data_IF_605769955922
#
_entry.id   IF_605769955922
#
_cell.length_a   1.000
_cell.length_b   1.000
_cell.length_c   1.000
_cell.angle_alpha   90.00
_cell.angle_beta   90.00
_cell.angle_gamma   90.00
#
_symmetry.space_group_name_H-M   'P 1'
#
loop_
_entity.id
_entity.type
_entity.pdbx_description
1 polymer ?
#
# COMPACT_ATOMS: atom_id res chain seq x y z
N UNK A 1 26.75 1.08 -4.43
CA UNK A 1 27.09 -0.30 -4.06
C UNK A 1 26.04 -1.04 -3.79
N UNK A 2 24.93 -1.10 -2.63
CA UNK A 2 24.12 -1.60 -1.90
C UNK A 2 23.14 -1.69 -2.30
N UNK A 3 22.76 -0.90 -3.40
CA UNK A 3 21.40 -1.16 -4.17
C UNK A 3 21.14 -2.27 -5.05
N UNK A 4 22.63 -2.34 -5.69
CA UNK A 4 22.05 -4.00 -6.96
C UNK A 4 22.25 -5.38 -5.82
N UNK A 5 22.37 -5.28 -4.98
CA UNK A 5 22.48 -6.63 -3.46
C UNK A 5 21.28 -6.57 -3.16
N UNK A 6 20.93 -5.48 -3.04
CA UNK A 6 19.39 -6.14 -2.27
C UNK A 6 18.26 -5.74 -3.17
N UNK A 7 18.61 -5.34 -3.95
CA UNK A 7 17.62 -6.12 -5.48
C UNK A 7 17.80 -7.25 -5.65
N UNK A 8 19.33 -7.73 -6.03
CA UNK A 8 19.44 -9.13 -6.22
C UNK A 8 18.64 -10.40 -5.03
N UNK A 9 19.05 -9.62 -4.09
CA UNK A 9 18.79 -10.55 -2.71
C UNK A 9 17.02 -10.90 -3.08
N UNK A 10 16.42 -9.37 -2.82
CA UNK A 10 15.01 -9.52 -2.80
C UNK A 10 14.32 -10.20 -4.30
N UNK A 11 14.65 -10.27 -5.56
CA UNK A 11 14.50 -11.06 -6.68
C UNK A 11 14.71 -12.85 -6.36
N UNK A 12 15.81 -13.00 -5.56
CA UNK A 12 15.73 -14.01 -5.18
C UNK A 12 14.72 -14.98 -4.18
N UNK A 13 14.82 -13.97 -2.98
CA UNK A 13 13.77 -14.16 -1.98
C UNK A 13 12.52 -13.20 -1.94
N UNK A 14 11.48 -13.15 -2.57
CA UNK A 14 10.79 -12.49 -2.16
C UNK A 14 9.64 -13.73 -1.74
N UNK A 15 8.36 -13.07 -1.49
CA UNK A 15 7.33 -14.10 -1.09
C UNK A 15 6.57 -14.34 -2.17
N UNK A 16 6.23 -15.30 -2.90
CA UNK A 16 5.41 -14.96 -3.68
C UNK A 16 3.87 -14.77 -3.44
N UNK A 17 3.54 -13.48 -3.46
CA UNK A 17 2.10 -12.52 -2.85
C UNK A 17 1.22 -12.52 -3.88
N UNK A 18 -0.20 -12.87 -3.95
CA UNK A 18 -1.43 -12.68 -4.84
C UNK A 18 -1.30 -10.60 -5.18
N UNK A 19 -1.05 -10.00 -4.14
CA UNK A 19 -1.03 -8.64 -4.54
C UNK A 19 0.85 -8.34 -5.67
N UNK A 20 1.45 -9.02 -5.55
CA UNK A 20 2.71 -8.90 -6.65
C UNK A 20 1.99 -8.99 -7.69
N UNK A 21 1.37 -9.53 -8.36
CA UNK A 21 1.28 -10.16 -9.74
C UNK A 21 -0.72 -9.65 -9.54
N UNK A 22 -0.72 -8.32 -9.60
CA UNK A 22 -2.13 -7.74 -9.94
C UNK A 22 -2.35 -6.30 -9.99
N UNK A 23 -3.78 -6.10 -10.73
CA UNK A 23 -4.01 -4.72 -11.05
C UNK A 23 -4.06 -3.65 -10.11
N UNK A 24 -4.13 -2.25 -10.23
CA UNK A 24 -3.94 -1.33 -9.14
C UNK A 24 -4.98 -1.63 -7.89
N UNK A 25 -6.04 -2.29 -8.07
CA UNK A 25 -7.30 -1.91 -7.54
C UNK A 25 -6.75 -3.24 -6.62
N UNK A 26 -6.30 -4.52 -6.81
CA UNK A 26 -6.04 -5.50 -5.69
C UNK A 26 -4.46 -4.99 -4.90
N UNK A 27 -3.66 -4.14 -5.37
CA UNK A 27 -2.29 -3.79 -4.88
C UNK A 27 -3.06 -2.88 -3.58
N UNK A 28 -4.31 -2.15 -3.85
CA UNK A 28 -4.81 -1.20 -2.98
C UNK A 28 -5.97 -2.12 -1.70
N UNK A 29 -6.59 -2.94 -2.69
CA UNK A 29 -7.26 -3.99 -1.46
C UNK A 29 -6.43 -4.15 -0.43
N UNK A 30 -4.98 -5.08 -0.60
CA UNK A 30 -4.28 -5.62 0.05
C UNK A 30 -3.57 -4.25 0.93
N UNK A 31 -3.25 -3.15 0.11
CA UNK A 31 -2.35 -1.97 1.32
C UNK A 31 -3.17 -1.83 2.88
N UNK A 32 -4.60 -1.76 2.02
CA UNK A 32 -5.74 -1.28 3.38
C UNK A 32 -5.54 -2.58 4.20
N UNK A 33 -5.88 -3.72 3.56
CA UNK A 33 -5.46 -5.28 4.38
C UNK A 33 -4.72 -5.25 5.52
N UNK A 34 -3.35 -5.07 4.74
CA UNK A 34 -2.51 -5.15 5.43
C UNK A 34 -1.65 -4.02 6.56
N UNK A 35 -2.85 -3.10 6.61
CA UNK A 35 -2.30 -2.16 7.56
C UNK A 35 -2.67 -2.48 9.18
N UNK A 36 -1.63 -3.13 10.09
CA UNK A 36 -1.11 -3.11 11.00
C UNK A 36 -2.20 -4.90 11.07
N UNK A 37 -1.97 -5.83 10.56
CA UNK A 37 -2.22 -6.87 10.29
C UNK A 37 -1.61 -8.23 9.32
N UNK A 38 -1.00 -8.87 10.49
CA UNK A 38 -0.05 -9.51 9.49
C UNK A 38 -0.65 -10.55 8.14
N UNK A 39 0.27 -10.99 7.47
CA UNK A 39 0.28 -11.50 6.07
C UNK A 39 -0.61 -12.66 5.83
N UNK A 40 -0.31 -13.81 7.09
CA UNK A 40 -0.88 -14.88 6.92
C UNK A 40 -2.54 -14.52 7.06
N UNK A 41 -3.09 -13.56 7.62
CA UNK A 41 -4.23 -13.59 8.27
C UNK A 41 -4.98 -12.59 7.31
N UNK A 42 -4.54 -11.47 6.44
CA UNK A 42 -4.80 -10.77 5.28
C UNK A 42 -4.77 -12.14 3.99
N UNK A 43 -3.74 -12.95 3.90
CA UNK A 43 -3.99 -13.47 2.53
C UNK A 43 -5.63 -14.73 2.41
N UNK A 44 -5.82 -15.10 3.40
CA UNK A 44 -7.06 -16.22 2.72
C UNK A 44 -8.27 -15.10 2.55
N UNK A 45 -8.42 -13.53 3.23
CA UNK A 45 -9.61 -13.06 3.30
C UNK A 45 -9.66 -12.13 2.07
N UNK A 46 -7.67 -11.87 1.55
CA UNK A 46 -7.82 -11.04 0.09
C UNK A 46 -8.46 -11.94 -0.98
N UNK A 47 -7.79 -12.98 -0.80
CA UNK A 47 -8.12 -13.84 -2.27
C UNK A 47 -9.63 -14.37 -2.21
N UNK A 48 -10.47 -14.33 -0.71
CA UNK A 48 -12.01 -14.54 -1.14
C UNK A 48 -12.75 -13.28 -1.19
N UNK A 49 -11.80 -12.17 -1.49
CA UNK A 49 -12.61 -10.53 -1.40
C UNK A 49 -12.30 -9.75 -2.95
N UNK A 50 -11.03 -10.61 -3.51
CA UNK A 50 -10.83 -10.25 -4.90
C UNK A 50 -11.72 -11.29 -5.93
N UNK A 51 -12.56 -12.13 -5.07
CA UNK A 51 -13.35 -13.53 -6.29
C UNK A 51 -14.46 -12.51 -6.10
N UNK A 52 -15.02 -12.11 -4.73
CA UNK A 52 -16.35 -11.62 -4.52
C UNK A 52 -16.35 -9.78 -5.12
N UNK A 53 -15.36 -9.21 -4.91
CA UNK A 53 -15.16 -7.38 -5.85
C UNK A 53 -13.66 -7.46 -6.20
N UNK A 54 -13.95 -8.00 -7.64
CA UNK A 54 -12.38 -8.07 -8.46
C UNK A 54 -12.28 -6.38 -9.19
N UNK A 55 -13.47 -5.35 -8.87
CA UNK A 55 -13.15 -4.09 -9.62
C UNK A 55 -13.63 -3.22 -8.35
N UNK A 56 -13.70 -2.01 -8.15
CA UNK A 56 -13.95 -1.07 -7.40
C UNK A 56 -15.68 -0.85 -7.44
N UNK A 57 -15.96 -0.94 -9.07
CA UNK A 57 -17.46 -0.79 -9.34
C UNK A 57 -18.55 -1.98 -8.77
N UNK A 58 -17.64 -2.81 -8.67
CA UNK A 58 -18.51 -3.94 -8.15
C UNK A 58 -18.45 -4.46 -6.29
N UNK A 59 -17.32 -3.72 -5.78
CA UNK A 59 -17.56 -2.97 -4.22
C UNK A 59 -18.03 -2.23 -3.87
N UNK A 60 -18.15 -1.35 -4.82
CA UNK A 60 -19.45 0.42 -4.72
C UNK A 60 -20.53 -0.60 -4.36
N UNK A 61 -21.25 -1.28 -5.10
CA UNK A 61 -22.25 -1.72 -4.73
C UNK A 61 -22.82 -2.96 -4.16
N UNK A 62 -21.93 -3.25 -2.89
CA UNK A 62 -22.03 -4.15 -2.06
C UNK A 62 -22.57 -3.19 -0.96
N UNK A 63 -23.30 -4.12 -0.11
CA UNK A 63 -24.10 -3.17 1.07
C UNK A 63 -23.05 -3.58 2.20
N UNK A 64 -23.18 -2.27 3.23
CA UNK A 64 -21.85 -2.24 4.44
C UNK A 64 -21.95 -3.60 5.42
N UNK A 65 -23.26 -4.35 5.26
CA UNK A 65 -23.54 -5.37 5.92
C UNK A 65 -22.18 -6.15 5.63
N UNK A 66 -22.80 -6.33 4.00
CA UNK A 66 -21.70 -7.41 3.34
C UNK A 66 -20.42 -7.14 3.02
N UNK A 67 -19.99 -5.74 3.00
CA UNK A 67 -18.28 -5.56 3.40
C UNK A 67 -17.80 -5.97 5.00
N UNK A 68 -18.09 -5.40 5.82
CA UNK A 68 -18.17 -6.10 7.37
C UNK A 68 -17.82 -7.21 7.48
N UNK A 69 -19.20 -7.93 7.02
CA UNK A 69 -18.90 -9.44 7.26
C UNK A 69 -17.82 -10.05 6.20
N UNK A 70 -18.00 -9.96 5.15
CA UNK A 70 -16.63 -10.41 4.44
C UNK A 70 -15.21 -10.01 4.74
N UNK A 71 -15.09 -9.09 5.47
CA UNK A 71 -13.96 -8.58 6.32
C UNK A 71 -13.54 -9.75 7.27
N UNK A 72 -14.35 -9.69 7.79
CA UNK A 72 -14.12 -11.02 9.01
C UNK A 72 -13.14 -10.60 10.25
N UNK A 73 -12.42 -11.45 10.46
CA UNK A 73 -11.71 -11.55 11.82
C UNK A 73 -9.92 -10.61 11.85
N UNK A 74 -9.93 -9.38 10.46
CA UNK A 74 -8.82 -8.88 10.10
C UNK A 74 -8.87 -7.70 11.02
N UNK A 75 -9.66 -7.50 11.86
CA UNK A 75 -10.03 -6.35 13.07
C UNK A 75 -9.94 -4.96 12.39
N UNK A 76 -9.86 -3.61 12.80
CA UNK A 76 -10.80 -2.24 12.45
C UNK A 76 -11.10 -2.63 11.51
N UNK A 77 -12.44 -2.66 11.09
CA UNK A 77 -13.92 -2.55 10.39
C UNK A 77 -14.18 -1.47 10.09
N UNK A 78 -13.63 -0.61 10.14
CA UNK A 78 -13.79 0.95 10.06
C UNK A 78 -12.85 0.80 8.35
N UNK A 79 -11.63 0.38 8.24
CA UNK A 79 -10.78 -0.05 7.22
C UNK A 79 -11.70 -0.96 6.28
N UNK A 80 -12.77 -1.49 6.06
CA UNK A 80 -13.19 -1.90 5.46
C UNK A 80 -14.58 -1.20 5.10
N UNK A 81 -14.87 -0.27 5.57
CA UNK A 81 -16.02 0.69 5.31
C UNK A 81 -15.49 1.81 4.77
N UNK A 82 -13.86 2.19 5.24
CA UNK A 82 -13.26 3.09 4.20
C UNK A 82 -12.99 2.82 3.01
N UNK A 83 -12.65 1.80 2.53
CA UNK A 83 -12.39 1.01 1.23
C UNK A 83 -13.59 0.91 0.72
N UNK A 84 -14.59 0.64 0.97
CA UNK A 84 -16.20 1.17 0.98
C UNK A 84 -16.49 2.19 -0.03
N UNK A 85 -16.09 2.83 0.61
CA UNK A 85 -16.28 4.55 0.23
C UNK A 85 -15.38 4.88 -0.72
N UNK A 86 -14.34 4.24 -0.34
CA UNK A 86 -13.22 4.51 -1.75
C UNK A 86 -13.53 4.23 -2.72
N UNK A 87 -14.13 2.88 -3.25
CA UNK A 87 -14.34 2.06 -3.87
C UNK A 87 -15.59 3.05 -5.18
N UNK A 88 -16.62 3.84 -4.01
CA UNK A 88 -17.25 4.69 -4.34
C UNK A 88 -17.56 5.60 -5.36
N UNK A 89 -16.04 6.14 -4.46
CA UNK A 89 -15.35 7.07 -4.94
C UNK A 89 -14.85 6.98 -6.38
N UNK A 90 -13.73 6.21 -5.92
CA UNK A 90 -13.22 5.93 -7.54
C UNK A 90 -14.18 5.13 -9.15
N UNK A 91 -15.12 4.69 -8.49
CA UNK A 91 -16.23 4.73 -9.73
C UNK A 91 -16.57 5.93 -10.13
N UNK A 92 -17.34 6.21 -9.11
CA UNK A 92 -18.27 7.34 -9.49
C UNK A 92 -17.75 9.02 -10.11
N UNK A 93 -16.59 9.41 -9.53
CA UNK A 93 -16.01 10.20 -9.82
C UNK A 93 -14.76 9.63 -10.69
N UNK A 94 -13.96 9.12 -10.46
CA UNK A 94 -12.43 8.55 -11.18
C UNK A 94 -13.15 7.87 -12.51
N UNK A 95 -14.36 7.44 -13.05
CA UNK A 95 -14.72 6.21 -13.76
C UNK A 95 -14.42 4.76 -13.59
N UNK A 96 -14.06 4.45 -12.46
CA UNK A 96 -13.65 3.08 -12.31
C UNK A 96 -12.18 3.17 -12.21
N UNK A 97 -11.41 3.79 -12.99
CA UNK A 97 -10.04 4.03 -12.30
C UNK A 97 -9.48 4.19 -11.73
N UNK A 98 -8.60 4.15 -10.45
CA UNK A 98 -7.55 4.36 -9.96
C UNK A 98 -6.70 6.08 -10.59
N UNK A 99 -6.93 6.83 -9.80
CA UNK A 99 -5.82 7.80 -9.88
C UNK A 99 -3.98 7.49 -10.02
N UNK A 100 -3.25 7.90 -10.47
CA UNK A 100 -1.67 7.92 -10.66
C UNK A 100 -0.83 8.79 -9.42
N UNK A 101 -1.37 9.79 -9.90
CA UNK A 101 -0.55 11.27 -9.15
C UNK A 101 -1.40 10.62 -7.36
N UNK A 102 -0.09 10.67 -6.86
CA UNK A 102 -0.03 10.98 -5.44
C UNK A 102 -1.01 11.84 -4.89
N UNK A 103 -1.04 12.76 -5.23
CA UNK A 103 -1.82 13.62 -4.48
C UNK A 103 -3.65 13.53 -4.97
N UNK A 104 -4.08 12.96 -6.25
CA UNK A 104 -5.01 12.42 -6.51
C UNK A 104 -5.79 11.02 -5.40
N UNK A 105 -4.76 10.56 -5.28
CA UNK A 105 -4.63 8.97 -4.65
C UNK A 105 -5.15 9.63 -2.59
N UNK A 106 -4.23 10.89 -2.32
CA UNK A 106 -4.60 11.21 -1.11
C UNK A 106 -5.82 11.55 -0.53
N UNK A 107 -7.00 12.48 -2.07
CA UNK A 107 -8.02 12.68 -1.36
C UNK A 107 -9.28 11.45 -1.14
N UNK A 108 -8.78 10.28 -1.72
CA UNK A 108 -9.46 9.21 -1.60
C UNK A 108 -9.53 8.81 -0.37
N UNK A 109 -11.54 8.39 0.39
CA UNK A 109 -11.68 7.70 1.60
C UNK A 109 -10.45 6.67 1.54
N UNK A 110 -9.75 7.31 3.00
CA UNK A 110 -8.60 5.72 3.77
C UNK A 110 -7.56 5.70 3.50
N UNK A 111 -6.88 6.48 2.12
CA UNK A 111 -5.55 6.44 1.70
C UNK A 111 -4.92 7.95 2.12
N UNK A 112 -4.20 7.64 3.26
CA UNK A 112 -2.51 8.59 3.70
C UNK A 112 -1.66 8.85 3.05
N UNK A 113 -0.93 8.98 3.75
CA UNK A 113 0.61 9.62 2.54
C UNK A 113 1.27 7.79 2.49
N UNK A 114 1.27 7.44 3.55
CA UNK A 114 1.94 6.07 3.35
C UNK A 114 1.21 4.78 1.64
N UNK A 115 -0.17 4.98 1.98
CA UNK A 115 -0.68 4.13 1.38
C UNK A 115 -0.95 4.85 -0.26
N UNK A 116 -0.83 5.95 -0.46
CA UNK A 116 -0.65 7.02 -1.76
C UNK A 116 0.80 6.49 -2.36
N UNK A 117 2.22 6.69 -1.19
CA UNK A 117 3.33 6.38 -2.19
C UNK A 117 3.13 5.12 -2.31
N UNK A 118 2.95 4.00 -1.46
CA UNK A 118 2.89 2.31 -1.64
C UNK A 118 1.92 2.36 -2.95
N UNK A 119 0.74 3.18 -3.56
CA UNK A 119 0.10 2.93 -4.36
C UNK A 119 0.81 3.24 -5.49
N UNK A 120 1.97 4.67 -5.82
CA UNK A 120 2.78 4.99 -7.07
C UNK A 120 3.74 3.94 -7.00
N UNK A 121 4.48 3.47 -6.05
CA UNK A 121 5.56 2.51 -6.13
C UNK A 121 5.07 1.05 -6.35
N UNK A 122 4.15 0.63 -6.07
CA UNK A 122 3.97 -0.92 -6.14
C UNK A 122 2.82 -0.99 -7.31
N UNK A 123 1.63 -0.29 -7.44
CA UNK A 123 0.88 -0.24 -8.59
C UNK A 123 0.96 0.27 -9.76
N UNK A 124 1.53 1.11 -9.87
CA UNK A 124 1.88 2.07 -10.65
C UNK A 124 3.89 1.92 -11.20
N UNK A 125 4.42 1.82 -10.65
CA UNK A 125 5.83 1.73 -10.87
C UNK A 125 6.28 2.73 -10.77
N UNK A 126 6.19 3.51 -9.89
CA UNK A 126 6.40 4.96 -9.74
C UNK A 126 7.57 5.43 -9.48
N UNK A 127 8.20 6.66 -8.89
CA UNK A 127 9.45 6.85 -7.63
C UNK A 127 8.51 7.67 -7.33
N UNK A 128 8.14 6.80 -5.47
CA UNK A 128 7.60 7.27 -4.50
C UNK A 128 8.59 7.07 -3.52
N UNK A 129 8.39 7.79 -1.98
CA UNK A 129 9.15 7.26 -0.88
C UNK A 129 8.04 6.39 -0.02
N UNK A 130 8.37 5.35 -0.53
CA UNK A 130 7.25 4.21 0.82
C UNK A 130 8.08 3.89 2.37
N UNK A 131 7.99 5.30 2.95
CA UNK A 131 8.70 5.32 4.33
C UNK A 131 7.38 4.85 5.36
N UNK A 132 8.19 3.05 5.84
CA UNK A 132 6.97 2.93 7.27
C UNK A 132 8.37 3.21 8.28
N UNK A 133 7.90 2.18 9.35
CA UNK A 133 8.43 2.54 10.48
C UNK A 133 9.70 1.54 10.37
N UNK A 134 9.48 0.42 9.53
CA UNK A 134 10.65 -0.30 9.50
C UNK A 134 12.23 0.31 8.64
N UNK A 135 11.19 0.72 7.01
CA UNK A 135 12.58 0.87 6.96
C UNK A 135 13.10 2.59 7.61
N UNK A 136 11.92 3.39 8.08
CA UNK A 136 12.69 4.51 9.19
C UNK A 136 13.82 3.75 10.21
N UNK A 137 13.28 2.90 10.62
CA UNK A 137 14.45 2.38 11.86
C UNK A 137 15.45 1.73 10.98
N UNK A 138 15.71 1.21 9.64
CA UNK A 138 16.61 0.63 9.18
C UNK A 138 17.51 1.97 8.93
N UNK A 139 17.04 2.95 8.59
CA UNK A 139 17.62 4.50 7.75
C UNK A 139 18.09 4.77 9.24
N UNK A 140 17.64 5.38 10.23
CA UNK A 140 18.39 5.81 10.92
C UNK A 140 19.22 5.49 12.17
N UNK A 141 19.17 3.79 12.00
CA UNK A 141 20.73 3.05 12.63
C UNK A 141 21.50 3.18 11.69
N UNK A 142 21.40 2.69 10.12
CA UNK A 142 22.57 3.36 9.16
C UNK A 142 23.35 4.37 9.10
N UNK A 143 22.40 5.35 9.34
CA UNK A 143 22.93 6.61 8.56
C UNK A 143 22.92 7.97 10.28
N UNK A 144 22.10 7.66 10.71
CA UNK A 144 22.50 8.58 12.30
C UNK A 144 22.64 8.00 13.74
N UNK A 145 23.34 6.66 13.80
CA UNK A 145 23.53 6.07 14.28
C UNK A 145 22.34 5.63 15.55
N UNK A 146 21.51 6.16 15.12
CA UNK A 146 20.15 6.00 16.49
C UNK A 146 19.47 4.97 16.53
N UNK A 147 19.15 4.14 17.45
CA UNK A 147 18.38 3.25 17.84
C UNK A 147 17.02 2.95 17.15
N UNK A 148 16.38 3.85 17.37
CA UNK A 148 14.77 4.44 16.53
C UNK A 148 14.12 5.61 16.34
N UNK A 149 13.57 5.73 15.02
CA UNK A 149 12.95 7.09 14.85
C UNK A 149 12.08 7.51 15.82
N UNK A 150 12.01 8.88 15.61
CA UNK A 150 11.05 9.51 16.20
C UNK A 150 9.44 9.32 15.28
N UNK A 151 8.33 10.23 16.46
CA UNK A 151 7.44 9.71 16.33
C UNK A 151 6.83 9.75 14.20
N UNK A 152 7.20 11.22 14.06
CA UNK A 152 7.22 11.36 12.75
C UNK A 152 8.34 11.38 11.93
N UNK A 153 8.73 11.28 10.38
CA UNK A 153 9.56 11.97 9.70
C UNK A 153 9.96 13.45 9.55
N UNK A 154 10.41 13.82 9.73
CA UNK A 154 11.49 15.41 9.36
C UNK A 154 10.82 15.70 7.52
N UNK A 155 11.06 17.01 7.46
CA UNK A 155 11.30 17.04 5.90
C UNK A 155 11.93 16.60 5.59
N UNK A 156 13.65 17.04 6.30
CA UNK A 156 14.88 16.92 6.02
C UNK A 156 14.83 15.48 5.96
N UNK A 157 14.50 14.48 6.68
CA UNK A 157 14.84 12.61 6.75
C UNK A 157 14.30 12.49 5.26
N UNK A 158 12.55 12.86 4.80
CA UNK A 158 12.17 12.72 4.04
C UNK A 158 12.93 13.02 2.96
N UNK A 159 13.51 13.94 2.48
CA UNK A 159 14.22 14.60 1.23
C UNK A 159 15.89 13.99 1.19
N UNK A 160 16.89 13.44 2.56
CA UNK A 160 17.64 12.66 2.20
C UNK A 160 17.58 11.32 1.94
N UNK A 161 16.40 10.51 1.93
CA UNK A 161 15.67 9.11 2.03
C UNK A 161 15.27 9.07 0.36
N UNK A 162 14.30 10.09 0.35
CA UNK A 162 14.02 10.40 -1.15
C UNK A 162 14.93 10.13 -2.27
N UNK A 163 16.53 10.72 -2.29
CA UNK A 163 17.79 10.59 -2.78
C UNK A 163 17.90 9.10 -3.30
N UNK A 164 17.91 8.29 -2.11
CA UNK A 164 18.31 7.29 -2.00
C UNK A 164 16.91 6.09 -3.16
N UNK A 165 16.21 6.66 -3.41
CA UNK A 165 15.20 5.65 -4.11
C UNK A 165 15.74 5.60 -5.46
N UNK A 166 16.17 4.33 -6.49
CA UNK A 166 16.85 4.22 -7.57
C UNK A 166 15.48 5.19 -8.60
N UNK A 167 16.80 5.81 -9.53
CA UNK A 167 16.02 6.24 -10.47
C UNK A 167 15.41 5.14 -11.43
N UNK A 168 16.46 4.08 -11.60
CA UNK A 168 15.69 3.02 -12.21
C UNK A 168 15.23 2.12 -11.72
N UNK A 169 14.10 1.87 -12.01
CA UNK A 169 13.28 0.23 -11.48
C UNK A 169 13.07 0.73 -10.07
N UNK A 170 12.19 2.05 -9.97
CA UNK A 170 12.30 2.14 -7.99
C UNK A 170 11.65 1.35 -7.59
N UNK A 171 10.26 0.66 -8.10
CA UNK A 171 9.77 -0.06 -7.52
C UNK A 171 10.22 -1.25 -6.62
N UNK A 172 11.34 -1.76 -6.83
CA UNK A 172 12.05 -3.25 -6.87
C UNK A 172 12.76 -2.76 -5.27
#
# INVERSE_FOLDING_TARGET
MYEKTIIAWFKKNKRDLPWRSTDAWGVLVSEIMLQQTPVQRVLPVYNEWMKRWPTPAKLAKATPAEVITAWGRLGYPRRALRLHECAKVITNEYKGVIPREESELRKLPGIGEYTAAAMVAFAFSGRSLVLDINIRRLFVRLFDGAESPTTSATKVEKARYEELIPKKDPHI
#
